data_IF_082055516932
#
_entry.id   IF_082055516932
#
_cell.length_a   1.000
_cell.length_b   1.000
_cell.length_c   1.000
_cell.angle_alpha   90.00
_cell.angle_beta   90.00
_cell.angle_gamma   90.00
#
_symmetry.space_group_name_H-M   'P 1'
#
loop_
_entity.id
_entity.type
_entity.pdbx_description
1 polymer ?
#
# COMPACT_ATOMS: atom_id res chain seq x y z
N UNK A 1 33.96 -2.60 -12.97
CA UNK A 1 32.48 -2.39 -12.83
C UNK A 1 33.24 -1.61 -11.63
N UNK A 2 33.07 0.29 -11.28
CA UNK A 2 33.55 0.88 -9.81
C UNK A 2 32.43 0.51 -8.80
N UNK A 3 32.55 0.05 -8.15
CA UNK A 3 32.34 -0.06 -6.38
C UNK A 3 31.95 1.24 -6.19
N UNK A 4 32.35 2.24 -6.15
CA UNK A 4 31.48 3.52 -5.54
C UNK A 4 30.51 3.30 -6.98
N UNK A 5 30.24 3.33 -7.99
CA UNK A 5 29.20 3.76 -9.09
C UNK A 5 28.18 2.71 -8.35
N UNK A 6 27.65 1.68 -7.93
CA UNK A 6 27.35 0.51 -7.84
C UNK A 6 26.26 1.56 -6.25
N UNK A 7 27.43 1.74 -5.68
CA UNK A 7 26.96 2.22 -4.14
C UNK A 7 26.24 3.34 -4.28
N UNK A 8 26.67 4.55 -5.29
CA UNK A 8 25.82 6.14 -5.60
C UNK A 8 24.76 5.32 -5.97
N UNK A 9 24.42 4.42 -7.11
CA UNK A 9 22.96 4.33 -7.48
C UNK A 9 22.18 3.36 -6.87
N UNK A 10 22.87 2.69 -5.84
CA UNK A 10 21.91 1.82 -5.06
C UNK A 10 21.34 2.56 -3.59
N UNK A 11 22.40 4.04 -3.26
CA UNK A 11 21.67 4.80 -2.43
C UNK A 11 20.93 5.96 -2.87
N UNK A 12 21.21 6.10 -4.42
CA UNK A 12 19.61 6.85 -5.00
C UNK A 12 18.67 5.95 -5.24
N UNK A 13 18.31 4.64 -5.14
CA UNK A 13 17.62 3.84 -5.33
C UNK A 13 16.61 4.01 -3.96
N UNK A 14 17.77 3.36 -2.73
CA UNK A 14 17.20 3.51 -1.75
C UNK A 14 16.30 4.44 -1.05
N UNK A 15 17.25 6.24 -1.85
CA UNK A 15 16.56 7.22 -0.88
C UNK A 15 14.90 7.62 -1.92
N UNK A 16 14.95 7.18 -2.95
CA UNK A 16 13.88 7.34 -4.06
C UNK A 16 12.91 6.27 -2.99
N UNK A 17 13.00 5.05 -2.60
CA UNK A 17 11.75 4.58 -2.05
C UNK A 17 11.49 5.24 -0.91
N UNK A 18 12.66 5.45 0.01
CA UNK A 18 12.31 6.06 1.14
C UNK A 18 11.03 7.17 1.15
N UNK A 19 11.41 8.13 0.48
CA UNK A 19 10.71 9.35 -0.19
C UNK A 19 9.45 8.74 -0.86
N UNK A 20 8.78 8.00 -1.10
CA UNK A 20 7.91 7.53 -1.66
C UNK A 20 7.07 6.67 -0.65
N UNK A 21 7.95 6.07 0.05
CA UNK A 21 7.19 5.31 1.37
C UNK A 21 7.03 6.53 2.27
N UNK A 22 7.49 7.83 2.65
CA UNK A 22 7.26 8.65 3.67
C UNK A 22 5.63 9.18 2.80
N UNK A 23 6.16 9.81 1.02
CA UNK A 23 4.71 10.56 0.57
C UNK A 23 3.62 9.11 1.24
N UNK A 24 3.71 8.48 0.65
CA UNK A 24 2.37 7.22 0.87
C UNK A 24 1.76 7.03 2.33
N UNK A 25 3.05 7.31 3.64
CA UNK A 25 2.48 7.71 5.08
C UNK A 25 1.47 8.70 4.94
N UNK A 26 2.08 9.53 4.65
CA UNK A 26 1.56 11.17 4.93
C UNK A 26 -0.05 11.44 3.92
N UNK A 27 0.07 10.92 2.89
CA UNK A 27 -0.91 11.78 1.71
C UNK A 27 -2.33 11.07 2.73
N UNK A 28 -2.45 10.02 2.91
CA UNK A 28 -4.05 9.28 3.71
C UNK A 28 -4.01 10.07 5.10
N UNK A 29 -3.07 10.56 5.90
CA UNK A 29 -3.07 11.29 6.88
C UNK A 29 -3.46 12.76 6.94
N UNK A 30 -3.41 13.39 5.57
CA UNK A 30 -3.73 15.01 5.20
C UNK A 30 -5.08 14.82 4.72
N UNK A 31 -5.60 14.14 4.30
CA UNK A 31 -7.32 14.22 3.85
C UNK A 31 -7.61 14.07 5.37
N UNK A 32 -8.72 14.79 5.32
CA UNK A 32 -9.71 15.48 6.09
C UNK A 32 -10.61 13.80 6.63
N UNK A 33 -10.99 13.51 7.65
CA UNK A 33 -12.14 12.52 7.89
C UNK A 33 -10.98 10.96 8.29
N UNK A 34 -11.75 10.45 8.61
CA UNK A 34 -11.37 8.96 9.22
C UNK A 34 -11.67 8.16 8.58
N UNK A 35 -10.45 7.76 7.70
CA UNK A 35 -10.31 6.28 6.57
C UNK A 35 -11.10 5.12 7.26
N UNK A 36 -10.55 4.70 8.44
CA UNK A 36 -11.64 3.30 9.07
C UNK A 36 -13.01 3.87 9.26
N UNK A 37 -13.23 4.52 9.70
CA UNK A 37 -14.58 5.42 9.43
C UNK A 37 -15.98 5.67 8.28
N UNK A 38 -15.28 5.90 6.99
CA UNK A 38 -15.59 5.65 5.92
C UNK A 38 -15.80 4.32 5.52
N UNK A 39 -14.95 3.30 5.64
CA UNK A 39 -14.65 2.30 5.27
C UNK A 39 -15.88 1.40 5.66
N UNK A 40 -15.90 1.68 7.36
CA UNK A 40 -16.58 0.80 7.76
C UNK A 40 -18.19 1.13 7.36
N UNK A 41 -18.77 2.44 7.16
CA UNK A 41 -19.77 2.89 7.09
C UNK A 41 -20.13 2.68 5.47
N UNK A 42 -19.09 2.45 5.08
CA UNK A 42 -19.39 1.67 3.39
C UNK A 42 -20.04 0.42 3.60
N UNK A 43 -19.35 -0.38 4.72
CA UNK A 43 -19.63 -1.60 4.31
C UNK A 43 -21.05 -1.82 5.14
N UNK A 44 -21.38 -1.45 5.81
CA UNK A 44 -22.42 -1.59 6.64
C UNK A 44 -23.45 -0.86 5.82
N UNK A 45 -23.72 0.10 4.98
CA UNK A 45 -24.62 0.46 3.76
C UNK A 45 -24.88 -0.63 2.86
N UNK A 46 -23.49 -1.25 2.42
CA UNK A 46 -23.61 -2.30 1.07
C UNK A 46 -24.45 -3.56 2.33
N UNK A 47 -24.13 -3.89 3.05
CA UNK A 47 -24.46 -5.24 4.36
C UNK A 47 -25.79 -4.96 4.83
N UNK A 48 -26.62 -3.69 4.40
CA UNK A 48 -27.60 -3.65 5.20
C UNK A 48 -28.14 -4.02 6.78
N UNK A 49 -27.20 -4.29 6.89
CA UNK A 49 -26.83 -4.16 9.10
C UNK A 49 -27.04 -2.72 9.76
N UNK A 50 -28.28 -2.15 9.94
CA UNK A 50 -28.58 -0.84 10.38
C UNK A 50 -28.25 -0.91 12.04
N UNK A 51 -28.17 -1.69 12.83
CA UNK A 51 -27.86 -1.49 14.22
C UNK A 51 -26.44 -2.03 14.90
N UNK A 52 -25.45 -1.44 14.46
CA UNK A 52 -24.33 -1.41 14.53
C UNK A 52 -23.77 -0.25 14.71
N UNK A 53 -22.93 0.21 15.85
CA UNK A 53 -22.69 1.85 15.92
C UNK A 53 -20.96 1.99 15.42
N UNK A 54 -21.62 2.15 14.63
CA UNK A 54 -19.84 2.98 13.51
C UNK A 54 -18.94 3.37 14.05
N UNK A 55 -19.20 4.26 15.54
CA UNK A 55 -17.71 4.34 15.83
C UNK A 55 -17.52 3.87 16.98
N UNK A 56 -18.02 2.97 17.93
CA UNK A 56 -18.00 1.97 18.49
C UNK A 56 -16.72 1.07 17.94
N UNK A 57 -17.63 0.28 16.94
CA UNK A 57 -16.43 -0.38 16.23
C UNK A 57 -15.04 0.61 15.33
N UNK A 58 -15.22 1.63 14.78
CA UNK A 58 -14.11 2.68 14.68
C UNK A 58 -13.27 2.51 15.70
N UNK A 59 -13.20 2.67 16.93
CA UNK A 59 -12.70 2.62 18.12
C UNK A 59 -11.65 1.56 18.26
N UNK A 60 -12.23 0.52 18.27
CA UNK A 60 -11.83 -0.64 18.25
C UNK A 60 -10.92 -0.95 17.15
N UNK A 61 -11.09 -0.72 15.65
CA UNK A 61 -10.61 -0.96 14.79
C UNK A 61 -9.32 0.39 14.74
N UNK A 62 -9.38 1.42 15.35
CA UNK A 62 -8.17 1.89 15.55
C UNK A 62 -7.02 1.73 16.52
N UNK A 63 -7.58 1.48 17.80
CA UNK A 63 -7.00 0.67 18.74
C UNK A 63 -6.13 -0.54 18.56
N UNK A 64 -6.98 -1.55 17.40
CA UNK A 64 -6.29 -2.71 17.05
C UNK A 64 -4.92 -2.52 16.17
N UNK A 65 -5.18 -1.23 15.43
CA UNK A 65 -3.93 -0.93 14.44
C UNK A 65 -3.04 -0.15 14.78
N UNK A 66 -3.53 0.46 15.88
CA UNK A 66 -2.68 1.61 16.53
C UNK A 66 -2.21 2.89 16.22
N UNK A 67 -3.41 3.17 15.82
CA UNK A 67 -3.87 4.69 14.88
C UNK A 67 -4.27 5.89 16.17
N UNK A 68 -4.53 4.91 17.89
CA UNK A 68 -4.55 5.95 18.44
C UNK A 68 -3.40 6.69 18.95
N UNK A 69 -1.73 6.05 18.70
CA UNK A 69 -0.51 6.23 19.06
C UNK A 69 -0.06 8.16 18.19
N UNK A 70 0.82 8.16 18.64
CA UNK A 70 1.56 9.55 18.17
C UNK A 70 2.05 9.19 16.48
N UNK A 71 1.81 10.16 15.66
CA UNK A 71 1.92 9.93 14.29
C UNK A 71 3.22 9.54 14.26
N UNK A 72 4.49 10.01 15.05
CA UNK A 72 6.16 9.13 14.74
C UNK A 72 6.03 8.10 15.39
N UNK A 73 5.42 7.13 16.45
CA UNK A 73 5.32 5.64 16.44
C UNK A 73 4.37 5.13 15.22
N UNK A 74 3.85 5.61 14.70
CA UNK A 74 2.97 4.90 14.06
C UNK A 74 3.80 5.02 12.40
N UNK A 75 4.54 5.80 12.66
CA UNK A 75 5.44 5.98 10.97
C UNK A 75 6.81 4.99 11.20
N UNK A 76 7.16 4.82 12.85
CA UNK A 76 8.11 3.84 12.97
C UNK A 76 7.48 2.29 12.85
N UNK A 77 6.58 1.97 13.21
CA UNK A 77 5.90 0.80 12.99
C UNK A 77 5.69 0.35 11.56
N UNK A 78 5.18 1.26 10.80
CA UNK A 78 4.76 1.48 9.44
C UNK A 78 5.95 0.80 8.37
N UNK A 79 7.20 1.66 9.14
CA UNK A 79 8.93 1.43 8.88
C UNK A 79 8.84 -0.51 8.96
N UNK A 80 8.97 -0.37 10.00
CA UNK A 80 9.41 -2.30 10.73
C UNK A 80 8.48 -3.04 10.06
N UNK A 81 7.05 -2.63 9.49
CA UNK A 81 6.17 -3.39 9.43
C UNK A 81 6.67 -4.35 7.79
N UNK A 82 6.65 -2.50 6.86
CA UNK A 82 7.17 -2.81 5.57
C UNK A 82 8.82 -3.50 5.50
N UNK A 83 9.65 -3.37 6.30
CA UNK A 83 10.60 -4.09 6.51
C UNK A 83 10.56 -5.74 6.74
N UNK A 84 9.34 -5.68 6.81
CA UNK A 84 8.81 -7.72 7.51
C UNK A 84 7.71 -8.15 6.70
N UNK A 85 7.60 -7.15 5.35
CA UNK A 85 6.62 -7.68 4.35
C UNK A 85 5.06 -7.77 4.83
N UNK A 86 5.22 -7.21 6.11
CA UNK A 86 3.82 -7.17 6.78
C UNK A 86 3.21 -5.83 6.37
N UNK A 87 2.20 -5.75 5.55
CA UNK A 87 1.81 -4.69 4.79
C UNK A 87 0.23 -4.61 5.11
N UNK A 88 -0.09 -5.49 6.45
CA UNK A 88 -1.28 -5.23 7.41
C UNK A 88 -2.40 -5.62 6.49
N UNK A 89 -3.58 -5.11 6.70
CA UNK A 89 -5.00 -5.23 6.00
C UNK A 89 -5.78 -4.46 5.37
N UNK A 90 -6.35 -4.42 4.23
CA UNK A 90 -6.75 -4.11 3.63
C UNK A 90 -7.95 -3.45 4.11
N UNK A 91 -8.37 -1.95 4.41
CA UNK A 91 -9.43 -1.17 4.51
C UNK A 91 -10.43 -1.32 3.74
N UNK A 92 -10.52 -1.52 2.06
CA UNK A 92 -10.83 -1.49 1.28
C UNK A 92 -11.89 -3.09 1.39
N UNK A 93 -11.25 -3.93 1.29
CA UNK A 93 -11.69 -5.40 0.99
C UNK A 93 -11.09 -6.34 2.56
N UNK A 94 -11.44 -5.64 3.47
CA UNK A 94 -11.46 -6.16 5.28
C UNK A 94 -12.42 -7.92 4.67
N UNK A 95 -11.76 -8.79 5.75
CA UNK A 95 -10.75 -8.52 6.11
C UNK A 95 -9.60 -9.09 5.64
N UNK A 96 -9.50 -9.40 4.14
CA UNK A 96 -7.66 -9.24 3.24
C UNK A 96 -6.77 -8.90 3.65
N UNK A 97 -5.78 -9.31 3.88
CA UNK A 97 -4.50 -8.56 4.10
C UNK A 97 -4.23 -8.06 2.20
N UNK A 98 -3.34 -7.00 2.27
CA UNK A 98 -2.50 -6.26 1.27
C UNK A 98 -1.65 -7.19 0.87
N UNK A 99 -1.00 -8.07 1.41
CA UNK A 99 0.23 -8.99 0.92
C UNK A 99 -1.01 -10.10 0.01
N UNK A 100 -2.06 -10.66 0.47
CA UNK A 100 -3.08 -11.59 -0.70
C UNK A 100 -3.54 -10.70 -2.23
N UNK A 101 -3.98 -9.47 -2.03
CA UNK A 101 -4.67 -9.10 -2.97
C UNK A 101 -3.56 -8.20 -3.88
N UNK A 102 -2.15 -8.13 -3.32
CA UNK A 102 -0.86 -8.23 -4.58
C UNK A 102 -0.48 -9.23 -4.91
N UNK A 103 -0.50 -10.22 -4.36
CA UNK A 103 0.32 -11.68 -4.71
C UNK A 103 -1.35 -12.29 -5.74
N UNK A 104 -2.61 -12.04 -5.14
CA UNK A 104 -2.82 -12.46 -6.78
C UNK A 104 -3.97 -11.26 -7.89
N UNK A 105 -3.14 -9.89 -7.61
CA UNK A 105 -2.82 -9.01 -8.94
C UNK A 105 -1.58 -9.29 -9.50
N UNK A 106 -0.21 -9.69 -9.00
CA UNK A 106 1.00 -9.85 -9.68
C UNK A 106 0.78 -10.65 -11.11
N UNK A 107 0.49 -11.85 -11.20
CA UNK A 107 0.37 -12.46 -12.29
C UNK A 107 -0.38 -12.13 -13.46
N UNK A 108 -1.15 -11.15 -13.25
CA UNK A 108 -2.03 -10.43 -14.16
C UNK A 108 -1.04 -9.25 -14.67
N UNK A 109 -0.59 -8.63 -13.39
CA UNK A 109 0.08 -7.07 -13.80
C UNK A 109 1.61 -8.10 -14.60
N UNK A 110 2.36 -8.79 -14.65
CA UNK A 110 3.58 -9.27 -14.70
C UNK A 110 3.29 -9.93 -16.45
N UNK A 111 1.71 -10.47 -16.56
CA UNK A 111 0.71 -10.84 -18.13
C UNK A 111 1.15 -9.85 -18.84
N UNK A 112 0.68 -8.73 -18.56
CA UNK A 112 0.37 -7.37 -19.75
C UNK A 112 1.24 -6.72 -19.73
N UNK A 113 2.46 -6.49 -18.85
CA UNK A 113 3.74 -6.25 -18.74
C UNK A 113 4.50 -6.94 -19.95
N UNK A 114 4.62 -8.48 -20.04
CA UNK A 114 5.95 -9.21 -20.73
C UNK A 114 4.65 -8.87 -22.43
N UNK A 115 3.35 -8.93 -21.89
CA UNK A 115 2.58 -8.71 -23.66
C UNK A 115 2.69 -7.13 -24.17
N UNK A 116 2.63 -6.58 -23.17
CA UNK A 116 3.23 -4.96 -23.80
C UNK A 116 4.57 -4.70 -24.35
N UNK A 117 5.78 -5.50 -23.95
CA UNK A 117 6.92 -5.39 -23.81
C UNK A 117 7.27 -6.07 -24.88
N UNK A 118 7.21 -7.26 -25.42
CA UNK A 118 6.96 -7.92 -26.65
C UNK A 118 6.28 -7.10 -28.04
N UNK A 119 5.16 -6.39 -27.39
CA UNK A 119 4.33 -5.75 -29.06
C UNK A 119 5.71 -4.33 -29.13
N UNK A 120 5.57 -3.74 -28.10
CA UNK A 120 6.86 -2.29 -28.21
C UNK A 120 8.05 -3.15 -28.88
N UNK A 121 8.72 -4.14 -28.81
CA UNK A 121 9.90 -4.53 -29.25
C UNK A 121 9.80 -5.23 -30.93
N UNK A 122 8.52 -5.66 -31.24
CA UNK A 122 8.20 -6.02 -32.13
C UNK A 122 8.84 -5.08 -33.48
N UNK A 123 8.15 -4.05 -33.31
CA UNK A 123 8.56 -3.03 -34.64
C UNK A 123 10.05 -2.91 -34.82
N UNK A 124 11.08 -2.55 -33.23
CA UNK A 124 12.31 -2.40 -33.74
C UNK A 124 12.88 -3.34 -34.65
N UNK A 125 12.68 -4.15 -34.41
CA UNK A 125 13.39 -5.38 -34.89
C UNK A 125 13.26 -5.72 -36.50
N UNK A 126 11.96 -4.98 -36.94
CA UNK A 126 11.94 -4.76 -38.18
C UNK A 126 12.35 -3.42 -39.42
N UNK A 127 13.67 -2.70 -38.12
CA UNK A 127 13.80 -2.21 -39.26
C UNK A 127 15.33 -2.02 -39.88
N UNK A 128 15.85 -3.47 -39.02
CA UNK A 128 17.08 -3.65 -39.95
C UNK A 128 17.41 -4.87 -41.34
#
# INVERSE_FOLDING_TARGET
MNLNYVLIRLFQSLSIIFIAVTINFVIPRMIPGDPIEAALSTKIAISGTVSVDVEEMAKIYRKKFGLDQPYLIQYINYLKDLTTFNLGVSLVNFPETVATQLLSALPWTIGLLAVSYTHLTLPTNREV
#
